data_IF_521664254560
#
_entry.id   IF_521664254560
#
_cell.length_a   1.000
_cell.length_b   1.000
_cell.length_c   1.000
_cell.angle_alpha   90.00
_cell.angle_beta   90.00
_cell.angle_gamma   90.00
#
_symmetry.space_group_name_H-M   'P 1'
#
loop_
_entity.id
_entity.type
_entity.pdbx_description
1 polymer ?
#
# COMPACT_ATOMS: atom_id res chain seq x y z
N UNK A 1 10.16 -32.96 -0.78
CA UNK A 1 9.16 -32.31 -0.78
C UNK A 1 9.16 -30.64 -0.32
N UNK A 2 9.70 -30.05 -1.32
CA UNK A 2 9.80 -27.80 -0.88
C UNK A 2 8.99 -27.83 -0.16
N UNK A 3 9.14 -27.50 1.20
CA UNK A 3 7.97 -26.40 1.79
C UNK A 3 7.92 -25.21 0.89
N UNK A 4 7.10 -24.77 -0.07
CA UNK A 4 7.08 -23.31 -0.27
C UNK A 4 7.36 -21.81 1.04
N UNK A 5 8.07 -21.12 0.97
CA UNK A 5 8.10 -20.69 1.81
C UNK A 5 6.96 -19.69 1.66
N UNK A 6 6.11 -19.57 2.88
CA UNK A 6 5.00 -18.47 3.06
C UNK A 6 5.26 -17.19 2.77
N UNK A 7 4.60 -16.37 3.06
CA UNK A 7 4.84 -14.79 3.05
C UNK A 7 5.79 -14.37 4.58
N UNK A 8 5.76 -13.42 4.70
CA UNK A 8 6.67 -13.04 6.13
C UNK A 8 6.34 -11.67 6.09
N UNK A 9 6.45 -11.12 7.89
CA UNK A 9 5.94 -9.77 8.27
C UNK A 9 7.13 -9.01 7.64
N UNK A 10 7.71 -7.72 6.54
CA UNK A 10 9.07 -7.06 6.57
C UNK A 10 8.90 -6.60 7.84
N UNK A 11 10.28 -6.66 8.18
CA UNK A 11 11.07 -5.53 8.75
C UNK A 11 11.00 -4.04 8.74
N UNK A 12 10.90 -2.68 9.79
CA UNK A 12 10.77 -1.79 9.79
C UNK A 12 12.08 -1.55 9.21
N UNK A 13 12.27 -0.26 8.45
CA UNK A 13 13.72 0.15 8.57
C UNK A 13 13.84 1.42 9.28
N UNK A 14 13.03 1.30 10.44
CA UNK A 14 13.51 2.52 11.43
C UNK A 14 12.59 1.84 13.05
N UNK A 15 13.12 2.42 13.65
CA UNK A 15 12.51 2.22 14.67
C UNK A 15 11.35 2.70 15.02
N UNK A 16 10.47 1.86 15.75
CA UNK A 16 9.02 2.19 16.32
C UNK A 16 8.64 3.28 16.86
N UNK A 17 9.44 4.40 17.38
CA UNK A 17 9.66 6.40 17.70
C UNK A 17 9.84 6.71 16.76
N UNK A 18 10.46 6.59 15.65
CA UNK A 18 11.12 7.23 14.70
C UNK A 18 9.93 8.51 14.06
N UNK A 19 8.69 7.76 14.22
CA UNK A 19 7.92 8.76 13.53
C UNK A 19 7.48 9.67 14.35
N UNK A 20 7.44 9.84 15.74
CA UNK A 20 7.00 10.84 16.44
C UNK A 20 7.06 12.69 16.02
N UNK A 21 6.20 12.63 16.29
CA UNK A 21 5.18 12.76 16.97
C UNK A 21 3.84 12.68 15.59
N UNK A 22 4.37 12.46 15.26
CA UNK A 22 3.30 12.14 13.72
C UNK A 22 2.31 10.96 14.19
N UNK A 23 3.02 9.79 14.50
CA UNK A 23 3.03 8.53 15.16
C UNK A 23 3.14 7.71 16.01
N UNK A 24 2.62 7.81 17.28
CA UNK A 24 3.11 7.37 18.49
C UNK A 24 4.00 5.59 18.14
N UNK A 25 4.98 5.13 18.91
CA UNK A 25 5.57 4.18 19.04
C UNK A 25 4.71 3.15 19.59
N UNK A 26 3.61 3.29 20.05
CA UNK A 26 2.85 2.33 20.39
C UNK A 26 1.52 1.71 19.29
N UNK A 27 1.45 2.89 18.71
CA UNK A 27 0.85 2.71 17.61
C UNK A 27 1.00 1.99 16.53
N UNK A 28 2.39 2.43 16.48
CA UNK A 28 3.30 1.75 14.68
C UNK A 28 3.63 0.40 15.49
N UNK A 29 4.12 0.21 17.12
CA UNK A 29 4.03 -1.41 17.26
C UNK A 29 2.86 -2.28 17.12
N UNK A 30 1.28 -1.48 17.25
CA UNK A 30 0.32 -2.52 17.39
C UNK A 30 -0.22 -2.24 15.66
N UNK A 31 0.24 -1.20 14.79
CA UNK A 31 -0.08 -1.42 13.63
C UNK A 31 1.01 -2.63 12.85
N UNK A 32 2.06 -2.52 12.77
CA UNK A 32 3.05 -3.32 12.51
C UNK A 32 2.97 -5.01 12.61
N UNK A 33 3.08 -4.93 14.35
CA UNK A 33 3.35 -6.72 14.68
C UNK A 33 2.05 -6.98 15.44
N UNK A 34 0.92 -6.43 14.88
CA UNK A 34 -0.17 -6.89 15.27
C UNK A 34 -1.53 -7.30 13.99
N UNK A 35 -1.54 -5.68 13.57
CA UNK A 35 -2.39 -5.88 12.30
C UNK A 35 -2.05 -6.39 10.91
N UNK A 36 -0.60 -6.01 10.55
CA UNK A 36 0.02 -6.30 9.59
C UNK A 36 0.07 -7.49 9.48
N UNK A 37 0.99 -8.10 10.91
CA UNK A 37 1.52 -9.73 11.10
C UNK A 37 -0.09 -10.21 10.75
N UNK A 38 -1.13 -9.95 11.17
CA UNK A 38 -2.44 -10.70 10.93
C UNK A 38 -2.97 -10.66 9.58
N UNK A 39 -2.51 -9.74 8.71
CA UNK A 39 -3.16 -10.12 7.36
C UNK A 39 -2.07 -11.64 6.44
N UNK A 40 -0.64 -10.92 7.63
CA UNK A 40 0.54 -12.04 7.00
C UNK A 40 -0.13 -13.50 7.12
N UNK A 41 -0.42 -13.87 8.61
CA UNK A 41 -0.88 -14.95 9.13
C UNK A 41 -2.11 -15.44 8.41
N UNK A 42 -3.13 -14.71 8.34
CA UNK A 42 -4.53 -15.30 6.88
C UNK A 42 -4.16 -15.69 5.79
N UNK A 43 -3.02 -14.82 5.38
CA UNK A 43 -3.08 -15.14 3.93
C UNK A 43 -2.44 -16.36 3.77
N UNK A 44 -1.39 -16.83 4.73
CA UNK A 44 -0.67 -17.74 4.38
C UNK A 44 -1.66 -18.93 4.84
N UNK A 45 -2.06 -19.09 5.92
CA UNK A 45 -3.06 -20.26 6.23
C UNK A 45 -4.62 -20.21 4.52
N UNK A 46 -4.72 -19.41 4.17
CA UNK A 46 -5.45 -19.06 3.20
C UNK A 46 -5.21 -19.89 1.73
N UNK A 47 -3.72 -19.90 1.54
CA UNK A 47 -2.41 -20.72 0.73
C UNK A 47 -2.20 -21.69 0.79
N UNK A 48 -2.66 -22.43 1.92
CA UNK A 48 -2.22 -24.15 2.36
C UNK A 48 -3.24 -24.56 1.31
N UNK A 49 -2.57 -25.31 0.58
CA UNK A 49 -3.09 -26.07 -1.02
C UNK A 49 -4.07 -25.16 -1.50
N UNK A 50 -3.59 -23.85 -1.68
CA UNK A 50 -4.04 -23.43 -2.83
C UNK A 50 -3.78 -23.21 -4.05
N UNK A 51 -4.36 -23.31 -5.31
CA UNK A 51 -3.69 -23.39 -6.69
C UNK A 51 -2.40 -22.50 -6.79
N UNK A 52 -2.58 -21.17 -6.59
CA UNK A 52 -2.08 -19.91 -6.58
C UNK A 52 -0.70 -19.78 -5.78
N UNK A 53 -0.46 -21.09 -4.16
CA UNK A 53 0.70 -20.99 -3.61
C UNK A 53 1.96 -21.09 -4.30
N UNK A 54 3.07 -20.23 -3.81
CA UNK A 54 4.30 -19.92 -4.34
C UNK A 54 4.23 -19.21 -5.48
N UNK A 55 3.51 -18.07 -6.11
CA UNK A 55 3.56 -16.68 -6.54
C UNK A 55 4.08 -16.12 -5.63
N UNK A 56 4.91 -14.88 -6.14
CA UNK A 56 4.85 -13.42 -5.92
C UNK A 56 3.46 -12.99 -5.10
N UNK A 57 3.42 -12.08 -4.90
CA UNK A 57 2.58 -10.92 -3.63
C UNK A 57 1.74 -10.53 -4.82
N UNK A 58 2.72 -9.97 -5.99
CA UNK A 58 2.11 -8.81 -6.81
C UNK A 58 1.25 -9.71 -8.23
N UNK A 59 2.48 -11.04 -8.08
CA UNK A 59 1.78 -12.14 -9.61
C UNK A 59 -0.18 -12.08 -8.69
N UNK A 60 -0.02 -12.40 -7.25
CA UNK A 60 -1.17 -13.23 -6.66
C UNK A 60 -2.53 -12.05 -6.71
N UNK A 61 -1.42 -11.29 -6.34
CA UNK A 61 -3.05 -9.81 -6.40
C UNK A 61 -3.35 -9.59 -7.93
N UNK A 62 -2.57 -9.42 -8.68
CA UNK A 62 -2.85 -9.56 -10.07
C UNK A 62 -3.61 -10.75 -10.63
N UNK A 63 -3.93 -11.99 -10.05
CA UNK A 63 -4.61 -13.01 -10.77
C UNK A 63 -6.11 -13.51 -10.37
N UNK A 64 -6.29 -12.21 -8.96
CA UNK A 64 -7.43 -12.75 -8.11
C UNK A 64 -8.55 -12.22 -8.57
N UNK A 65 -9.95 -13.32 -9.02
CA UNK A 65 -10.85 -12.99 -9.05
C UNK A 65 -11.74 -11.88 -8.25
N UNK A 66 -12.86 -11.70 -8.39
CA UNK A 66 -13.95 -11.03 -7.91
C UNK A 66 -13.98 -11.78 -6.18
N UNK A 67 -14.35 -13.38 -6.25
CA UNK A 67 -15.04 -14.24 -5.52
C UNK A 67 -13.84 -14.41 -4.27
N UNK A 68 -12.31 -14.16 -4.89
CA UNK A 68 -11.96 -14.48 -3.62
C UNK A 68 -10.87 -13.71 -2.84
N UNK A 69 -12.37 -13.31 -1.71
CA UNK A 69 -12.70 -12.50 -0.96
C UNK A 69 -11.63 -12.57 0.21
N UNK A 70 -10.97 -14.01 0.80
CA UNK A 70 -10.22 -14.03 1.52
C UNK A 70 -8.93 -13.69 1.09
N UNK A 71 -8.38 -13.80 -0.51
CA UNK A 71 -7.21 -13.71 -0.63
C UNK A 71 -6.66 -12.26 -0.98
N UNK A 72 -7.98 -11.91 -1.86
CA UNK A 72 -7.65 -10.49 -1.90
C UNK A 72 -7.69 -9.71 -0.59
N UNK A 73 -8.39 -9.82 0.50
CA UNK A 73 -8.56 -8.59 1.59
C UNK A 73 -6.91 -8.90 2.57
N UNK A 74 -6.56 -10.68 2.56
CA UNK A 74 -5.43 -10.47 3.11
C UNK A 74 -3.85 -10.49 2.63
N UNK A 75 -4.59 -10.32 1.15
CA UNK A 75 -2.79 -9.88 0.21
C UNK A 75 -2.84 -8.55 0.27
N UNK A 76 -3.83 -8.03 -0.27
CA UNK A 76 -3.71 -6.69 -0.69
C UNK A 76 -4.03 -5.94 0.80
N UNK A 77 -4.37 -6.33 2.33
CA UNK A 77 -3.52 -5.85 3.62
C UNK A 77 -1.92 -5.97 3.33
N UNK A 78 -1.15 -7.21 3.17
CA UNK A 78 0.28 -7.55 3.32
C UNK A 78 0.31 -6.44 2.73
N UNK A 79 0.43 -6.93 1.23
CA UNK A 79 0.98 -5.82 0.20
C UNK A 79 1.28 -4.63 0.44
N UNK A 80 0.13 -3.66 0.72
CA UNK A 80 -0.66 -2.19 0.90
C UNK A 80 0.53 -1.55 2.11
N UNK A 81 0.15 -2.44 3.25
CA UNK A 81 1.14 -2.21 4.52
C UNK A 81 2.60 -2.29 4.28
N UNK A 82 2.65 -3.37 3.88
CA UNK A 82 4.31 -3.99 3.60
C UNK A 82 5.19 -2.22 2.14
N UNK A 83 3.56 -1.64 1.21
CA UNK A 83 4.22 -0.64 0.57
C UNK A 83 4.53 0.61 1.54
N UNK A 84 3.27 0.75 2.64
CA UNK A 84 3.20 1.93 3.30
C UNK A 84 4.16 2.05 4.26
N UNK A 85 5.20 0.94 5.05
CA UNK A 85 6.31 0.82 5.80
C UNK A 85 7.14 1.75 4.52
N UNK A 86 7.47 1.40 3.65
CA UNK A 86 8.59 1.77 2.95
C UNK A 86 8.42 3.51 2.12
N UNK A 87 7.27 3.84 2.26
CA UNK A 87 6.98 5.26 1.96
C UNK A 87 6.94 6.03 3.22
N UNK A 88 7.06 5.36 4.25
CA UNK A 88 6.95 6.23 5.85
C UNK A 88 8.47 6.39 6.01
N UNK A 89 8.86 7.81 6.50
CA UNK A 89 10.24 8.06 6.35
C UNK A 89 10.76 9.05 8.17
N UNK A 90 11.54 8.69 8.80
CA UNK A 90 11.55 9.87 9.95
C UNK A 90 11.59 11.43 8.92
N UNK A 91 11.25 12.46 10.13
CA UNK A 91 10.96 13.73 9.50
C UNK A 91 12.26 14.02 9.28
N UNK A 92 13.33 13.81 10.30
CA UNK A 92 15.01 14.20 9.90
C UNK A 92 15.88 13.36 9.18
N UNK A 93 14.80 12.67 8.41
CA UNK A 93 15.29 12.11 6.74
C UNK A 93 14.53 12.21 5.62
N UNK A 94 13.33 12.75 6.03
CA UNK A 94 12.66 13.33 4.98
C UNK A 94 13.23 14.20 3.88
N UNK A 95 13.53 13.70 2.72
CA UNK A 95 13.88 14.63 1.46
C UNK A 95 12.52 15.00 0.50
N UNK A 96 12.26 15.56 -0.24
CA UNK A 96 11.37 15.95 -0.82
C UNK A 96 11.46 15.26 -2.83
N UNK A 97 10.70 14.75 -3.49
CA UNK A 97 10.75 14.19 -4.41
C UNK A 97 12.07 14.72 -5.13
N UNK A 98 12.62 14.21 -6.16
CA UNK A 98 13.77 14.46 -7.10
C UNK A 98 13.75 13.85 -8.54
N UNK A 99 14.72 14.48 -9.31
CA UNK A 99 15.05 13.74 -10.38
C UNK A 99 13.81 13.52 -11.13
N UNK A 100 13.58 12.48 -11.68
CA UNK A 100 12.50 12.45 -12.84
C UNK A 100 10.92 12.12 -11.85
N UNK A 101 11.03 11.89 -11.03
CA UNK A 101 9.65 11.95 -10.59
C UNK A 101 9.59 13.26 -9.62
N UNK A 102 10.06 13.66 -9.42
CA UNK A 102 9.78 15.68 -9.35
C UNK A 102 9.04 15.95 -11.20
N UNK A 103 9.74 15.89 -11.73
CA UNK A 103 9.43 15.88 -13.05
C UNK A 103 7.91 15.68 -13.18
N UNK A 104 8.03 14.49 -12.98
CA UNK A 104 6.45 14.00 -13.41
C UNK A 104 5.44 14.45 -12.76
N UNK A 105 5.75 15.29 -11.23
CA UNK A 105 4.72 15.34 -10.55
C UNK A 105 4.74 17.11 -10.88
N UNK A 106 5.15 17.49 -11.34
CA UNK A 106 5.26 19.10 -11.72
C UNK A 106 4.17 18.75 -12.97
N UNK A 107 4.63 17.71 -14.06
CA UNK A 107 3.78 17.75 -15.15
C UNK A 107 2.44 17.36 -14.74
N UNK A 108 2.61 16.39 -13.89
CA UNK A 108 0.79 15.62 -13.70
C UNK A 108 -0.29 16.77 -12.61
N UNK A 109 0.41 17.27 -11.33
CA UNK A 109 -0.07 18.25 -10.57
C UNK A 109 0.36 19.75 -10.87
N UNK A 110 0.88 20.20 -11.22
CA UNK A 110 1.80 21.41 -11.31
C UNK A 110 3.20 22.02 -10.41
N UNK A 111 2.27 20.82 -9.06
CA UNK A 111 3.47 21.28 -7.77
C UNK A 111 2.73 20.20 -6.96
N UNK A 112 4.05 19.85 -6.05
CA UNK A 112 3.85 18.92 -5.20
C UNK A 112 2.66 19.15 -3.57
N UNK A 113 2.83 20.62 -3.49
CA UNK A 113 1.47 20.69 -2.67
C UNK A 113 0.03 20.61 -3.08
N UNK A 114 -0.05 20.51 -4.59
CA UNK A 114 -1.27 19.99 -5.60
C UNK A 114 -1.41 18.58 -5.47
N UNK A 115 -0.35 17.53 -5.43
CA UNK A 115 -0.30 16.54 -5.61
C UNK A 115 -0.59 15.96 -4.36
N UNK A 116 -0.33 16.61 -2.63
CA UNK A 116 -0.79 16.49 -1.66
C UNK A 116 -2.48 16.73 -0.74
N UNK A 117 -2.48 18.03 -2.28
CA UNK A 117 -4.04 18.30 -1.70
C UNK A 117 -4.90 16.76 -2.46
N UNK A 118 -4.43 16.13 -3.71
CA UNK A 118 -5.46 15.43 -4.45
C UNK A 118 -4.85 13.90 -3.27
N UNK A 119 -3.95 13.83 -2.91
CA UNK A 119 -3.75 12.75 -2.08
C UNK A 119 -5.07 12.83 -0.72
N UNK A 120 -4.79 13.83 -0.36
CA UNK A 120 -5.93 13.94 1.17
C UNK A 120 -6.77 14.11 0.68
N UNK A 121 -7.56 14.72 -0.36
CA UNK A 121 -9.19 14.51 -0.92
C UNK A 121 -9.20 13.32 -1.28
N UNK A 122 -8.63 12.64 -1.91
CA UNK A 122 -8.80 10.90 -2.07
C UNK A 122 -9.12 10.36 -1.02
N UNK A 123 -8.35 10.45 0.07
CA UNK A 123 -8.05 9.97 1.01
C UNK A 123 -9.29 10.65 2.08
N UNK A 124 -9.59 11.73 2.08
CA UNK A 124 -11.00 11.87 2.63
C UNK A 124 -12.30 11.66 2.20
N UNK A 125 -12.31 11.38 0.83
CA UNK A 125 -13.46 11.41 0.55
C UNK A 125 -14.25 10.13 0.50
N UNK A 126 -12.83 9.03 0.82
CA UNK A 126 -12.97 7.40 0.82
C UNK A 126 -14.44 7.09 1.86
N UNK A 127 -15.59 6.74 1.18
CA UNK A 127 -16.35 6.51 2.21
C UNK A 127 -15.83 4.89 2.45
N UNK A 128 -15.98 4.71 4.09
CA UNK A 128 -15.11 3.35 4.74
C UNK A 128 -14.03 3.35 5.37
N UNK A 129 -13.02 2.02 5.44
CA UNK A 129 -11.93 1.94 5.39
C UNK A 129 -11.26 1.92 3.47
N UNK A 130 -9.67 2.34 3.44
CA UNK A 130 -9.65 2.48 2.57
C UNK A 130 -8.23 2.74 2.17
N UNK A 131 -7.48 3.29 1.51
CA UNK A 131 -5.86 3.74 0.76
C UNK A 131 -6.29 4.93 -0.38
N UNK A 132 -5.52 6.09 -0.45
CA UNK A 132 -5.34 6.74 -1.65
C UNK A 132 -3.88 6.36 -1.96
N UNK A 133 -3.81 6.29 -3.25
CA UNK A 133 -2.28 6.07 -4.02
C UNK A 133 -2.00 7.13 -5.12
N UNK A 134 -0.97 7.06 -5.10
CA UNK A 134 -0.52 7.69 -6.84
C UNK A 134 0.03 6.97 -7.72
N UNK A 135 -0.53 6.77 -8.69
CA UNK A 135 -0.37 5.53 -9.29
C UNK A 135 0.42 6.52 -11.14
N UNK A 136 1.43 5.31 -11.26
CA UNK A 136 1.91 6.17 -12.50
C UNK A 136 1.10 5.23 -13.62
N UNK A 137 0.76 5.69 -14.98
CA UNK A 137 -0.29 5.30 -15.88
C UNK A 137 0.38 4.12 -16.73
N UNK A 138 0.33 2.86 -16.66
CA UNK A 138 1.38 2.04 -17.62
C UNK A 138 0.91 2.16 -19.04
N UNK A 139 0.50 2.75 -20.01
CA UNK A 139 0.12 3.44 -20.74
C UNK A 139 0.78 4.86 -21.34
N UNK A 140 1.07 5.34 -20.47
CA UNK A 140 1.26 6.70 -20.20
C UNK A 140 2.86 6.64 -19.07
N UNK A 141 3.54 6.15 -19.17
CA UNK A 141 4.68 5.97 -18.14
C UNK A 141 5.12 7.63 -17.70
N UNK A 142 4.90 8.54 -18.19
CA UNK A 142 5.12 9.71 -17.82
C UNK A 142 4.02 10.45 -16.83
N UNK A 143 2.85 9.96 -16.88
CA UNK A 143 1.55 10.93 -16.61
C UNK A 143 1.81 9.55 -14.98
N UNK A 144 1.47 10.90 -14.11
CA UNK A 144 0.67 10.35 -12.88
C UNK A 144 -0.62 10.73 -12.61
N UNK A 145 -1.50 10.05 -11.94
CA UNK A 145 -2.37 10.51 -10.79
C UNK A 145 -3.01 10.02 -9.55
N UNK A 146 -3.79 10.41 -9.10
CA UNK A 146 -4.27 9.97 -7.58
C UNK A 146 -5.80 9.29 -8.31
N UNK A 147 -5.47 7.78 -7.28
CA UNK A 147 -6.85 7.05 -7.10
C UNK A 147 -7.05 6.79 -5.73
N UNK A 148 -8.39 6.39 -5.37
CA UNK A 148 -8.68 5.72 -4.02
C UNK A 148 -8.83 4.24 -3.90
N UNK A 149 -8.73 3.85 -3.32
CA UNK A 149 -9.19 1.78 -3.66
C UNK A 149 -10.32 1.55 -2.12
N UNK A 150 -11.38 0.48 -1.99
CA UNK A 150 -11.83 0.61 -1.08
C UNK A 150 -11.31 -0.66 0.11
N UNK A 151 -11.29 -0.84 1.01
CA UNK A 151 -10.85 -1.73 2.25
C UNK A 151 -9.53 -2.30 1.95
N UNK A 152 -8.58 -3.49 1.74
CA UNK A 152 -7.57 -3.84 1.11
C UNK A 152 -7.36 -4.06 -0.21
N UNK A 153 -8.23 -3.16 -1.28
CA UNK A 153 -8.10 -3.59 -2.68
C UNK A 153 -6.90 -2.40 -2.47
N UNK A 154 -6.32 -3.02 -4.05
CA UNK A 154 -5.17 -1.89 -4.92
C UNK A 154 -5.07 -1.89 -6.15
N UNK A 155 -4.25 -1.13 -6.93
CA UNK A 155 -4.18 -0.89 -8.38
C UNK A 155 -3.32 -2.11 -8.70
N UNK A 156 -3.38 -3.19 -8.55
CA UNK A 156 -2.81 -4.17 -8.86
C UNK A 156 -3.54 -5.09 -9.36
N UNK A 157 -4.70 -5.24 -8.47
CA UNK A 157 -5.84 -6.09 -8.87
C UNK A 157 -6.79 -5.64 -10.05
N UNK A 158 -7.21 -6.64 -11.07
CA UNK A 158 -7.59 -6.37 -12.23
C UNK A 158 -9.34 -5.67 -11.69
N UNK A 159 -9.83 -4.51 -12.58
CA UNK A 159 -11.04 -3.83 -12.26
C UNK A 159 -11.07 -2.85 -11.16
N UNK A 160 -9.71 -3.07 -10.52
CA UNK A 160 -9.98 -1.81 -9.34
C UNK A 160 -9.19 -0.75 -9.85
N UNK A 161 -8.26 -0.21 -10.65
CA UNK A 161 -8.03 1.02 -11.18
C UNK A 161 -7.66 0.44 -12.76
N UNK A 162 -7.69 0.93 -13.93
CA UNK A 162 -7.59 0.52 -15.10
C UNK A 162 -5.86 1.32 -15.33
N UNK A 163 -5.09 1.61 -14.68
CA UNK A 163 -3.98 1.64 -14.86
C UNK A 163 -2.71 1.65 -13.49
N UNK A 164 -1.92 1.17 -14.07
CA UNK A 164 -1.13 0.87 -12.42
C UNK A 164 0.37 0.36 -12.63
N UNK A 165 0.89 1.51 -11.94
CA UNK A 165 2.43 1.47 -10.90
C UNK A 165 2.05 2.05 -10.00
N UNK A 166 2.57 1.96 -8.77
CA UNK A 166 2.39 2.36 -7.39
C UNK A 166 3.18 3.16 -6.58
N UNK A 167 2.90 4.37 -5.69
CA UNK A 167 2.98 4.64 -4.40
C UNK A 167 2.11 4.93 -3.41
N UNK A 168 1.93 4.83 -2.32
CA UNK A 168 0.74 5.05 -1.31
C UNK A 168 0.83 6.03 -0.25
N UNK A 169 -0.64 6.43 -0.02
CA UNK A 169 -0.57 7.21 1.35
C UNK A 169 -2.06 6.37 1.95
N UNK A 170 -2.16 6.20 3.00
CA UNK A 170 -3.11 6.09 3.95
C UNK A 170 -4.09 6.83 4.04
N UNK A 171 -5.31 6.31 4.26
CA UNK A 171 -6.70 7.11 4.41
C UNK A 171 -6.10 7.48 5.95
N UNK A 172 -6.98 8.94 6.43
CA UNK A 172 -7.05 9.70 7.80
C UNK A 172 -7.67 8.89 8.68
N UNK A 173 -8.70 7.73 8.09
CA UNK A 173 -9.34 7.13 9.12
C UNK A 173 -8.66 5.90 9.54
N UNK A 174 -7.60 5.10 9.11
CA UNK A 174 -6.88 4.57 9.54
C UNK A 174 -5.63 4.75 10.78
N UNK A 175 -5.72 6.09 10.97
CA UNK A 175 -5.48 6.61 12.14
C UNK A 175 -6.12 6.44 13.32
N UNK A 176 -6.93 5.96 13.52
CA UNK A 176 -8.11 5.38 14.50
C UNK A 176 -8.19 4.43 15.10
N UNK A 177 -6.55 3.79 15.56
CA UNK A 177 -6.54 2.49 15.97
C UNK A 177 -6.81 2.66 17.66
#
# INVERSE_FOLDING_TARGET
MYKRQGFTLPELGYAHDALEPAIDRQTMKIHHERHHAGYVRKLNAALEGHAMAGQSLEALLAGLGPNDTGLRNNGGGHFNHALFWKVLTPSSEATGPSGMLADRITASFSSQDALLDALSQAAESRFGSGWAWLVQDENQPDRLFVCSTANQDNPLMKGVVEACLLYTSPSPRDKRL
#
